data_IF_731229657211
#
_entry.id   IF_731229657211
#
_cell.length_a   1.000
_cell.length_b   1.000
_cell.length_c   1.000
_cell.angle_alpha   90.00
_cell.angle_beta   90.00
_cell.angle_gamma   90.00
#
_symmetry.space_group_name_H-M   'P 1'
#
loop_
_entity.id
_entity.type
_entity.pdbx_description
1 polymer ?
#
# COMPACT_ATOMS: atom_id res chain seq x y z
N UNK A 1 19.34 25.91 12.42
CA UNK A 1 18.51 24.61 11.77
C UNK A 1 18.89 25.32 10.44
N UNK A 2 20.01 24.47 9.53
CA UNK A 2 20.47 25.22 8.69
C UNK A 2 19.36 25.20 7.45
N UNK A 3 19.63 26.22 6.48
CA UNK A 3 18.59 27.34 5.08
C UNK A 3 18.22 25.93 4.66
N UNK A 4 19.11 25.13 4.18
CA UNK A 4 18.58 24.17 3.43
C UNK A 4 16.94 22.93 4.00
N UNK A 5 17.20 22.86 5.27
CA UNK A 5 16.62 22.44 6.13
C UNK A 5 14.88 23.28 6.14
N UNK A 6 15.08 23.85 6.18
CA UNK A 6 13.55 25.36 6.06
C UNK A 6 13.27 25.04 4.22
N UNK A 7 13.86 24.92 3.42
CA UNK A 7 13.59 25.10 1.89
C UNK A 7 13.11 23.91 1.96
N UNK A 8 13.58 22.38 2.59
CA UNK A 8 13.11 21.02 2.10
C UNK A 8 11.59 20.99 3.10
N UNK A 9 11.31 21.38 4.58
CA UNK A 9 10.05 21.68 5.09
C UNK A 9 8.91 21.98 4.05
N UNK A 10 9.51 23.35 3.60
CA UNK A 10 8.69 24.14 2.66
C UNK A 10 8.07 23.07 1.83
N UNK A 11 8.79 22.58 0.86
CA UNK A 11 8.88 21.82 -0.73
C UNK A 11 8.37 20.04 0.25
N UNK A 12 8.16 20.07 1.31
CA UNK A 12 7.58 18.68 1.58
C UNK A 12 6.23 19.40 2.17
N UNK A 13 5.57 20.50 2.51
CA UNK A 13 4.32 21.07 2.74
C UNK A 13 3.73 21.35 1.31
N UNK A 14 4.34 21.78 0.72
CA UNK A 14 3.56 22.03 -0.59
C UNK A 14 3.25 21.02 -1.32
N UNK A 15 4.30 19.54 -1.95
CA UNK A 15 3.72 18.63 -2.41
C UNK A 15 3.29 18.01 -1.64
N UNK A 16 2.92 17.78 -0.21
CA UNK A 16 1.61 16.80 -0.02
C UNK A 16 0.40 17.63 -0.38
N UNK A 17 0.15 18.93 -0.68
CA UNK A 17 -1.29 19.37 -0.92
C UNK A 17 -1.17 19.40 -2.63
N UNK A 18 0.24 19.21 -3.35
CA UNK A 18 -0.23 18.52 -4.74
C UNK A 18 -0.53 17.12 -4.72
N UNK A 19 0.12 16.26 -3.55
CA UNK A 19 -0.53 14.80 -3.45
C UNK A 19 -1.88 14.53 -3.04
N UNK A 20 -2.45 15.38 -2.41
CA UNK A 20 -4.13 15.74 -2.26
C UNK A 20 -4.87 16.10 -2.95
N UNK A 21 -4.17 17.05 -3.82
CA UNK A 21 -4.69 17.41 -5.34
C UNK A 21 -5.07 16.21 -6.55
N UNK A 22 -3.68 15.39 -6.64
CA UNK A 22 -3.70 14.52 -7.03
C UNK A 22 -4.87 12.82 -6.88
N UNK A 23 -4.81 12.90 -5.76
CA UNK A 23 -6.05 12.27 -5.04
C UNK A 23 -7.11 12.06 -5.55
N UNK A 24 -7.67 13.55 -5.24
CA UNK A 24 -8.82 14.36 -5.20
C UNK A 24 -9.35 14.10 -6.62
N UNK A 25 -8.12 14.44 -7.37
CA UNK A 25 -8.47 15.00 -9.19
C UNK A 25 -8.80 13.33 -9.59
N UNK A 26 -8.16 12.29 -9.16
CA UNK A 26 -8.33 10.93 -9.60
C UNK A 26 -9.98 10.20 -8.82
N UNK A 27 -9.90 10.48 -8.01
CA UNK A 27 -11.02 10.41 -7.33
C UNK A 27 -12.27 11.32 -7.78
N UNK A 28 -12.17 12.23 -8.17
CA UNK A 28 -13.22 12.97 -9.20
C UNK A 28 -13.20 12.44 -10.61
N UNK A 29 -12.63 11.49 -11.36
CA UNK A 29 -12.32 11.32 -12.46
C UNK A 29 -11.58 12.72 -13.46
N UNK A 30 -10.81 13.53 -12.65
CA UNK A 30 -10.43 15.24 -13.78
C UNK A 30 -9.62 14.11 -14.89
N UNK A 31 -8.78 12.83 -14.78
CA UNK A 31 -7.73 13.02 -15.59
C UNK A 31 -8.27 12.33 -16.91
N UNK A 32 -9.22 11.25 -16.33
CA UNK A 32 -9.73 11.21 -18.06
C UNK A 32 -10.62 11.84 -18.69
N UNK A 33 -11.40 12.81 -17.52
CA UNK A 33 -12.33 14.08 -18.20
C UNK A 33 -11.12 14.88 -19.16
N UNK A 34 -10.43 15.56 -18.81
CA UNK A 34 -9.14 16.43 -19.32
C UNK A 34 -8.63 15.67 -20.42
N UNK A 35 -8.16 13.73 -20.21
CA UNK A 35 -7.69 13.82 -21.16
C UNK A 35 -9.03 13.90 -23.00
N UNK A 36 -9.75 13.64 -22.61
CA UNK A 36 -11.37 14.01 -23.50
C UNK A 36 -11.39 15.13 -23.98
N UNK A 37 -11.18 16.08 -23.25
CA UNK A 37 -11.58 17.24 -23.88
C UNK A 37 -10.52 18.21 -24.39
N UNK A 38 -9.51 17.91 -24.04
CA UNK A 38 -8.34 18.63 -23.91
C UNK A 38 -6.76 17.50 -24.48
N UNK A 39 -5.87 18.51 -25.22
CA UNK A 39 -4.96 18.06 -25.75
C UNK A 39 -3.89 19.02 -26.25
N UNK A 40 -2.56 18.88 -26.12
CA UNK A 40 -1.53 19.67 -26.22
C UNK A 40 -1.67 20.79 -27.60
N UNK A 41 -2.36 19.84 -28.42
CA UNK A 41 -2.92 21.04 -29.90
C UNK A 41 -3.84 21.61 -29.40
N UNK A 42 -4.81 21.56 -28.64
CA UNK A 42 -6.05 21.75 -28.54
C UNK A 42 -6.17 22.11 -26.80
N UNK A 43 -5.81 22.78 -25.72
CA UNK A 43 -6.48 22.73 -24.20
C UNK A 43 -7.75 22.82 -24.49
N UNK A 44 -7.82 22.22 -23.14
CA UNK A 44 -9.57 22.26 -22.69
C UNK A 44 -10.16 23.54 -21.80
N UNK A 45 -10.85 24.68 -21.70
CA UNK A 45 -11.33 25.09 -20.78
C UNK A 45 -11.87 24.51 -19.74
N UNK A 46 -11.88 24.84 -18.69
CA UNK A 46 -11.61 24.17 -17.48
C UNK A 46 -13.29 23.86 -17.74
N UNK A 47 -14.07 24.49 -17.73
CA UNK A 47 -15.65 24.57 -17.77
C UNK A 47 -15.88 23.05 -18.65
N UNK A 48 -15.35 22.90 -20.05
CA UNK A 48 -15.41 21.57 -20.73
C UNK A 48 -14.98 20.29 -20.18
N UNK A 49 -14.13 20.60 -19.18
CA UNK A 49 -13.77 19.92 -18.18
C UNK A 49 -14.77 19.50 -16.49
N UNK A 50 -15.12 20.37 -16.21
CA UNK A 50 -15.74 19.96 -15.27
C UNK A 50 -17.15 19.87 -15.84
N UNK A 51 -17.81 19.69 -16.95
CA UNK A 51 -18.92 19.28 -17.41
C UNK A 51 -18.63 17.67 -17.66
N UNK A 52 -17.85 17.62 -18.68
CA UNK A 52 -17.35 15.94 -18.63
C UNK A 52 -17.46 15.27 -17.76
N UNK A 53 -16.54 15.55 -16.43
CA UNK A 53 -16.79 15.04 -15.22
C UNK A 53 -17.89 15.40 -14.52
N UNK A 54 -18.89 16.08 -15.08
CA UNK A 54 -20.04 16.03 -13.84
C UNK A 54 -20.34 16.30 -12.79
N UNK A 55 -18.82 17.80 -12.77
CA UNK A 55 -18.23 19.05 -11.77
C UNK A 55 -18.88 20.28 -11.66
N UNK A 56 -18.49 20.91 -10.63
CA UNK A 56 -18.90 22.59 -10.74
C UNK A 56 -17.36 23.16 -11.05
N UNK A 57 -18.05 23.83 -12.36
CA UNK A 57 -16.62 24.62 -13.20
C UNK A 57 -15.90 25.09 -11.45
N UNK A 58 -16.32 26.07 -11.17
CA UNK A 58 -15.27 26.96 -10.05
C UNK A 58 -14.15 26.01 -9.30
N UNK A 59 -14.64 24.95 -9.01
CA UNK A 59 -13.90 23.86 -8.23
C UNK A 59 -12.88 23.27 -8.83
N UNK A 60 -13.46 22.82 -10.27
CA UNK A 60 -12.82 22.19 -10.96
C UNK A 60 -11.54 23.42 -11.11
N UNK A 61 -11.97 24.61 -12.12
CA UNK A 61 -10.51 25.45 -12.16
C UNK A 61 -9.88 25.64 -10.98
N UNK A 62 -10.44 25.40 -9.67
CA UNK A 62 -9.11 25.42 -8.58
C UNK A 62 -8.13 24.40 -8.62
N UNK A 63 -9.10 23.11 -8.58
CA UNK A 63 -8.59 21.77 -8.88
C UNK A 63 -7.54 21.89 -10.18
N UNK A 64 -8.13 21.83 -10.95
CA UNK A 64 -6.80 22.29 -11.98
C UNK A 64 -5.53 23.32 -11.85
N UNK A 65 -5.58 23.96 -11.36
CA UNK A 65 -5.07 25.06 -11.15
C UNK A 65 -3.68 24.36 -10.20
N UNK A 66 -4.60 24.31 -9.02
CA UNK A 66 -3.12 23.17 -8.21
C UNK A 66 -2.49 22.27 -8.47
N UNK A 67 -3.27 21.51 -9.54
CA UNK A 67 -2.15 20.44 -9.90
C UNK A 67 -1.43 21.24 -11.02
N UNK A 68 -1.64 22.27 -12.13
CA UNK A 68 -0.82 22.68 -12.82
C UNK A 68 0.01 23.73 -12.07
N UNK A 69 -0.18 24.73 -10.93
CA UNK A 69 1.40 24.88 -10.41
C UNK A 69 1.91 23.71 -9.54
N UNK A 70 1.66 22.56 -9.44
CA UNK A 70 2.58 21.31 -9.51
C UNK A 70 3.08 20.81 -10.44
N UNK A 71 3.38 21.35 -11.44
CA UNK A 71 3.73 20.77 -13.14
C UNK A 71 3.19 19.40 -13.05
N UNK A 72 1.90 18.88 -13.05
CA UNK A 72 1.41 17.65 -12.47
C UNK A 72 0.72 17.56 -14.29
N UNK A 73 0.03 19.26 -14.67
CA UNK A 73 -0.78 19.28 -16.23
C UNK A 73 -0.47 20.42 -16.03
N UNK A 74 -0.44 20.96 -17.18
CA UNK A 74 0.14 22.01 -18.34
C UNK A 74 -1.31 23.15 -18.49
N UNK A 75 -1.32 24.60 -17.90
CA UNK A 75 -1.83 25.39 -17.97
C UNK A 75 -1.41 26.23 -19.19
N UNK A 76 -2.59 26.75 -19.89
CA UNK A 76 -1.95 28.11 -21.19
C UNK A 76 -2.15 29.48 -20.65
N UNK A 77 -1.33 30.15 -21.16
CA UNK A 77 -1.11 31.54 -20.24
C UNK A 77 -2.47 33.02 -19.75
N UNK A 78 -3.64 32.20 -20.47
CA UNK A 78 -4.97 32.73 -20.22
C UNK A 78 -5.15 32.07 -18.59
N UNK A 79 -4.69 31.12 -18.27
CA UNK A 79 -5.37 30.56 -16.92
C UNK A 79 -6.48 29.93 -17.00
N UNK A 80 -6.84 29.53 -17.91
CA UNK A 80 -8.49 29.04 -18.19
C UNK A 80 -8.29 27.80 -19.12
N UNK A 81 -7.55 27.94 -20.40
CA UNK A 81 -7.39 26.19 -20.59
C UNK A 81 -5.91 25.41 -19.82
N UNK A 82 -6.27 24.29 -20.37
CA UNK A 82 -5.43 23.21 -19.36
C UNK A 82 -5.29 21.63 -20.25
N UNK A 83 -4.07 20.96 -20.50
CA UNK A 83 -3.77 19.84 -20.88
C UNK A 83 -3.06 19.04 -20.52
N UNK A 84 -3.10 17.67 -20.67
CA UNK A 84 -2.01 16.96 -20.12
C UNK A 84 -0.90 16.54 -21.20
N UNK A 85 -0.06 16.65 -20.81
CA UNK A 85 1.21 16.16 -21.96
C UNK A 85 1.18 14.50 -21.96
N UNK A 86 1.25 14.16 -23.28
CA UNK A 86 2.08 12.39 -23.24
C UNK A 86 1.74 11.54 -22.35
N UNK A 87 2.90 11.98 -21.87
CA UNK A 87 3.48 11.68 -20.65
C UNK A 87 2.85 11.53 -19.42
N UNK A 88 2.42 12.63 -19.24
CA UNK A 88 1.69 13.02 -17.91
C UNK A 88 -0.03 11.93 -18.28
N UNK A 89 -0.66 12.03 -19.88
CA UNK A 89 -1.40 11.43 -19.45
C UNK A 89 -1.28 9.97 -19.51
N UNK A 90 -0.24 9.28 -19.81
CA UNK A 90 0.05 7.81 -19.67
C UNK A 90 0.30 7.24 -18.08
N UNK A 91 0.75 8.23 -17.04
CA UNK A 91 1.08 7.87 -15.56
C UNK A 91 -0.53 8.33 -15.35
N UNK A 92 -1.57 9.29 -15.19
CA UNK A 92 -2.01 9.65 -14.85
C UNK A 92 -3.50 8.61 -15.15
N UNK A 93 -4.05 8.23 -16.22
CA UNK A 93 -4.92 7.90 -16.92
C UNK A 93 -4.84 6.09 -16.98
N UNK A 94 -3.70 5.26 -16.65
CA UNK A 94 -2.82 4.04 -16.64
C UNK A 94 -4.28 3.50 -15.80
N UNK A 95 -4.41 2.10 -16.53
CA UNK A 95 -5.57 1.65 -15.08
C UNK A 95 -4.86 0.68 -13.95
N UNK A 96 -3.83 0.52 -14.80
CA UNK A 96 -2.47 0.10 -13.46
C UNK A 96 -2.04 1.31 -12.89
N UNK A 97 -2.34 1.73 -11.51
CA UNK A 97 -1.96 3.05 -10.74
C UNK A 97 -0.48 3.14 -10.94
N UNK A 98 0.01 4.31 -11.27
CA UNK A 98 1.66 4.43 -10.91
C UNK A 98 2.31 4.12 -9.81
N UNK A 99 3.56 3.77 -9.14
CA UNK A 99 3.52 3.48 -7.76
C UNK A 99 3.73 5.31 -6.80
N UNK A 100 3.84 6.00 -8.16
CA UNK A 100 3.88 7.80 -7.36
C UNK A 100 2.02 8.14 -6.96
N UNK A 101 1.37 7.80 -8.07
CA UNK A 101 0.20 8.36 -8.24
C UNK A 101 -0.56 7.27 -6.57
N UNK A 102 -0.30 6.06 -6.67
CA UNK A 102 -1.02 5.15 -5.75
C UNK A 102 -0.26 5.64 -4.10
N UNK A 103 0.68 6.12 -4.26
CA UNK A 103 1.76 6.62 -2.82
C UNK A 103 0.72 7.98 -2.89
N UNK A 104 -0.05 8.87 -3.34
CA UNK A 104 -0.39 9.92 -3.03
C UNK A 104 -1.84 10.02 -2.69
N UNK A 105 -2.27 8.58 -2.95
CA UNK A 105 -3.75 8.07 -2.59
C UNK A 105 -3.85 7.65 -0.90
N UNK A 106 -2.34 7.39 -0.05
CA UNK A 106 -2.33 7.19 1.12
C UNK A 106 -2.81 8.85 1.85
N UNK A 107 -2.56 9.59 1.71
CA UNK A 107 -2.17 11.06 2.22
C UNK A 107 -3.80 11.53 3.04
N UNK A 108 -4.76 11.28 1.75
CA UNK A 108 -6.19 11.89 2.61
C UNK A 108 -6.58 10.70 4.00
N UNK A 109 -6.14 9.37 3.83
CA UNK A 109 -6.26 8.40 4.60
C UNK A 109 -5.53 8.48 5.87
N UNK A 110 -4.13 9.27 5.63
CA UNK A 110 -3.64 9.36 7.09
C UNK A 110 -3.92 10.66 7.63
N UNK A 111 -4.29 11.55 6.95
CA UNK A 111 -5.10 12.60 7.18
C UNK A 111 -6.42 12.45 7.93
N UNK A 112 -7.44 11.58 7.90
CA UNK A 112 -8.45 10.97 8.23
C UNK A 112 -7.82 10.35 9.61
N UNK A 113 -6.78 9.86 10.16
CA UNK A 113 -6.80 9.71 11.61
C UNK A 113 -5.72 10.34 12.59
N UNK A 114 -5.53 11.69 11.67
CA UNK A 114 -4.11 12.50 12.33
C UNK A 114 -4.68 12.37 13.85
N UNK A 115 -6.24 13.17 14.17
CA UNK A 115 -6.28 13.48 15.75
C UNK A 115 -6.07 11.86 16.41
N UNK A 116 -7.08 10.88 16.35
CA UNK A 116 -7.03 9.54 17.29
C UNK A 116 -5.39 8.75 16.86
N UNK A 117 -4.94 9.11 16.22
CA UNK A 117 -3.39 8.58 16.21
C UNK A 117 -2.62 8.74 16.97
N UNK A 118 -2.91 10.58 17.33
CA UNK A 118 -1.79 11.60 18.40
C UNK A 118 -2.61 10.78 19.75
N UNK A 119 -3.52 10.54 20.50
CA UNK A 119 -3.90 9.90 21.15
C UNK A 119 -3.42 8.75 21.89
N UNK A 120 -3.24 7.76 20.66
CA UNK A 120 -2.18 6.88 20.62
C UNK A 120 -0.83 6.69 20.89
N UNK A 121 -0.32 7.85 20.65
CA UNK A 121 1.14 8.33 21.30
C UNK A 121 1.57 8.65 22.26
N UNK A 122 -0.16 8.57 23.01
CA UNK A 122 0.47 8.95 24.36
C UNK A 122 0.77 7.94 25.45
N UNK A 123 1.68 8.28 26.78
CA UNK A 123 1.75 7.06 27.03
C UNK A 123 0.77 6.46 28.24
N UNK A 124 -0.13 6.98 28.57
CA UNK A 124 -1.32 6.47 29.19
C UNK A 124 -2.63 5.98 27.94
N UNK A 125 -2.38 6.55 26.46
CA UNK A 125 -3.41 6.63 26.11
C UNK A 125 -3.83 5.17 25.23
N UNK A 126 -4.08 5.02 24.27
CA UNK A 126 -5.04 3.64 23.71
C UNK A 126 -3.61 2.50 22.91
N UNK A 127 -3.65 1.52 23.07
CA UNK A 127 -2.47 0.91 22.96
C UNK A 127 -2.51 0.74 21.23
N UNK A 128 -3.76 0.91 20.55
CA UNK A 128 -4.05 0.95 18.58
C UNK A 128 -4.82 1.27 18.60
N UNK A 129 -5.33 1.50 17.27
CA UNK A 129 -6.55 1.68 16.66
C UNK A 129 -7.37 0.47 15.82
N UNK A 130 -8.68 0.47 16.06
CA UNK A 130 -9.19 -0.72 15.39
C UNK A 130 -9.42 -0.22 13.90
N UNK A 131 -9.84 -1.14 13.00
CA UNK A 131 -9.97 -1.40 11.98
C UNK A 131 -10.89 -0.56 11.52
N UNK A 132 -12.22 -0.29 11.94
CA UNK A 132 -13.51 0.30 11.98
C UNK A 132 -13.14 2.17 12.01
N UNK A 133 -11.78 2.32 12.28
CA UNK A 133 -11.14 3.70 12.64
C UNK A 133 -10.79 4.50 11.14
N UNK A 134 -10.08 3.27 10.36
CA UNK A 134 -9.90 3.71 8.86
C UNK A 134 -10.92 3.93 8.07
N UNK A 135 -12.18 4.12 8.29
CA UNK A 135 -13.08 4.52 7.43
C UNK A 135 -13.14 3.61 6.15
N UNK A 136 -12.76 4.00 4.78
CA UNK A 136 -12.36 3.62 3.41
C UNK A 136 -11.41 3.60 2.71
N UNK A 137 -10.19 2.80 3.63
CA UNK A 137 -9.08 2.84 3.73
C UNK A 137 -8.92 1.09 2.55
N UNK A 138 -9.42 0.33 3.64
CA UNK A 138 -9.78 -1.13 3.18
C UNK A 138 -10.20 -1.03 1.94
N UNK A 139 -11.18 -0.92 1.47
CA UNK A 139 -11.93 -0.21 -0.17
C UNK A 139 -11.26 0.28 -1.16
N UNK A 140 -9.72 1.23 -0.34
CA UNK A 140 -9.24 1.79 -1.19
C UNK A 140 -7.77 1.10 -1.86
N UNK A 141 -7.58 0.29 -0.69
CA UNK A 141 -6.32 -0.93 -0.58
C UNK A 141 -6.66 -1.84 -1.55
N UNK A 142 -7.95 -2.61 -1.44
CA UNK A 142 -8.71 -3.91 -2.16
C UNK A 142 -8.43 -3.21 -3.86
N UNK A 143 -8.96 -1.71 -4.01
CA UNK A 143 -8.95 -1.21 -5.38
C UNK A 143 -7.23 -1.46 -5.83
N UNK A 144 -6.11 -1.06 -5.39
CA UNK A 144 -5.17 -0.71 -5.58
C UNK A 144 -4.53 -2.14 -5.47
N UNK A 145 -4.68 -3.13 -4.58
CA UNK A 145 -3.97 -4.41 -4.84
C UNK A 145 -4.40 -5.27 -5.70
N UNK A 146 -6.16 -5.21 -6.22
CA UNK A 146 -6.91 -6.30 -6.64
C UNK A 146 -5.77 -5.53 -8.45
N UNK A 147 -6.02 -4.37 -8.84
CA UNK A 147 -4.95 -4.57 -10.32
C UNK A 147 -4.05 -4.82 -10.56
N UNK A 148 -3.27 -5.04 -9.57
CA UNK A 148 -1.84 -5.87 -9.52
C UNK A 148 -1.91 -7.98 -8.96
N UNK A 149 -2.87 -8.11 -8.27
CA UNK A 149 -3.27 -9.14 -8.05
C UNK A 149 -3.90 -9.92 -9.65
N UNK A 150 -4.98 -9.15 -9.85
CA UNK A 150 -5.71 -9.88 -11.11
C UNK A 150 -4.49 -9.85 -12.52
N UNK A 151 -3.41 -9.12 -12.28
CA UNK A 151 -2.09 -8.88 -13.49
C UNK A 151 -1.07 -10.28 -13.09
N UNK A 152 -0.86 -9.97 -12.10
CA UNK A 152 0.20 -11.08 -11.31
C UNK A 152 -0.01 -11.92 -10.82
N UNK A 153 -1.16 -12.17 -9.66
CA UNK A 153 -1.01 -13.14 -8.48
C UNK A 153 -1.44 -14.83 -9.22
N UNK A 154 -1.96 -14.94 -10.32
CA UNK A 154 -2.19 -15.99 -10.67
C UNK A 154 -1.47 -15.93 -12.07
N UNK A 155 -1.02 -15.23 -12.90
CA UNK A 155 -0.23 -15.80 -13.51
C UNK A 155 1.30 -16.13 -13.62
N UNK A 156 1.56 -15.17 -12.42
CA UNK A 156 3.30 -15.30 -11.99
C UNK A 156 3.91 -15.65 -10.66
N UNK A 157 2.75 -15.43 -9.76
CA UNK A 157 2.98 -15.63 -8.18
C UNK A 157 2.64 -17.07 -8.28
N UNK A 158 1.62 -17.43 -8.32
CA UNK A 158 0.87 -19.08 -7.99
C UNK A 158 1.96 -20.26 -8.94
N UNK A 159 2.24 -19.75 -10.18
CA UNK A 159 2.77 -20.90 -10.81
C UNK A 159 4.66 -21.34 -9.72
N UNK A 160 5.11 -20.05 -8.96
CA UNK A 160 6.45 -20.04 -8.15
C UNK A 160 6.44 -21.38 -7.28
N UNK A 161 4.48 -21.00 -6.55
CA UNK A 161 4.61 -22.18 -5.50
C UNK A 161 4.21 -23.35 -5.81
N UNK A 162 4.11 -23.93 -7.10
CA UNK A 162 3.66 -25.08 -7.61
C UNK A 162 2.51 -25.74 -7.29
N UNK A 163 1.64 -25.05 -7.01
CA UNK A 163 0.54 -25.43 -6.57
C UNK A 163 -0.94 -24.92 -7.40
N UNK A 164 -0.86 -24.47 -9.08
CA UNK A 164 -1.49 -23.91 -9.60
C UNK A 164 -3.11 -25.05 -9.93
N UNK A 165 -2.77 -26.37 -10.14
CA UNK A 165 -3.46 -27.21 -10.64
C UNK A 165 -4.06 -27.54 -9.15
N UNK A 166 -4.14 -27.41 -7.76
CA UNK A 166 -4.56 -27.62 -6.99
C UNK A 166 -5.69 -26.58 -6.54
N UNK A 167 -4.93 -25.17 -6.76
CA UNK A 167 -6.28 -23.82 -6.46
C UNK A 167 -6.88 -24.15 -7.58
N UNK A 168 -7.29 -24.47 -9.27
CA UNK A 168 -8.15 -24.33 -9.59
C UNK A 168 -9.04 -25.81 -9.58
N UNK A 169 -9.00 -26.39 -8.72
CA UNK A 169 -9.82 -27.47 -8.01
C UNK A 169 -11.51 -27.54 -7.61
N UNK A 170 -11.56 -26.23 -6.94
CA UNK A 170 -12.34 -25.44 -6.14
C UNK A 170 -11.86 -24.98 -4.81
N UNK A 171 -12.42 -23.54 -4.46
CA UNK A 171 -12.45 -22.69 -3.37
C UNK A 171 -13.55 -22.76 -2.14
N UNK A 172 -12.90 -22.63 -1.16
CA UNK A 172 -13.93 -22.26 0.49
C UNK A 172 -13.57 -21.11 1.22
N UNK A 173 -14.31 -20.46 1.57
CA UNK A 173 -14.23 -19.55 2.20
C UNK A 173 -14.46 -19.74 3.66
N UNK A 174 -13.56 -19.34 4.73
CA UNK A 174 -13.55 -19.56 6.01
C UNK A 174 -13.37 -18.61 6.80
N UNK A 175 -14.28 -17.80 7.59
CA UNK A 175 -14.09 -16.54 8.86
C UNK A 175 -13.25 -17.54 9.82
N UNK A 176 -11.94 -17.43 10.57
CA UNK A 176 -11.34 -17.52 11.19
C UNK A 176 -10.16 -16.91 11.98
N UNK A 177 -9.83 -16.96 12.88
CA UNK A 177 -8.80 -16.37 13.77
C UNK A 177 -7.55 -17.27 13.49
N UNK A 178 -6.38 -16.57 12.49
CA UNK A 178 -5.02 -16.97 12.20
C UNK A 178 -4.36 -17.61 13.34
N UNK A 179 -4.74 -17.52 14.43
CA UNK A 179 -3.95 -17.44 15.63
C UNK A 179 -4.46 -18.68 16.42
N UNK A 180 -5.53 -19.38 16.00
CA UNK A 180 -6.44 -20.55 16.36
C UNK A 180 -7.21 -21.34 15.37
N UNK A 181 -6.26 -21.53 14.46
CA UNK A 181 -7.16 -22.77 13.46
C UNK A 181 -7.72 -24.06 13.52
N UNK A 182 -8.64 -24.24 12.93
CA UNK A 182 -9.09 -25.61 13.27
C UNK A 182 -8.63 -26.91 13.79
N UNK A 183 -8.43 -27.68 15.09
CA UNK A 183 -8.02 -28.40 15.65
C UNK A 183 -7.11 -29.25 14.97
N UNK A 184 -8.22 -30.01 13.69
CA UNK A 184 -8.61 -31.07 12.85
C UNK A 184 -7.46 -30.86 12.05
N UNK A 185 -7.03 -29.19 11.92
CA UNK A 185 -5.99 -29.16 10.26
C UNK A 185 -4.24 -29.40 10.54
N UNK A 186 -3.84 -30.15 11.57
CA UNK A 186 -2.91 -30.53 11.75
C UNK A 186 -2.38 -31.57 10.49
N UNK A 187 -1.04 -31.22 9.88
CA UNK A 187 -1.13 -31.72 8.50
C UNK A 187 -1.86 -31.72 7.65
N UNK A 188 -2.17 -30.97 7.58
CA UNK A 188 -3.27 -31.05 6.23
C UNK A 188 -3.07 -30.41 4.78
N UNK A 189 -2.32 -28.98 4.98
CA UNK A 189 -2.29 -28.26 3.75
C UNK A 189 -0.68 -28.47 3.29
N UNK A 190 -0.55 -28.86 1.93
CA UNK A 190 0.61 -28.75 1.26
C UNK A 190 1.08 -27.26 1.03
N UNK A 191 0.62 -26.41 1.29
CA UNK A 191 0.74 -25.21 0.63
C UNK A 191 -0.58 -23.99 1.62
N UNK A 192 0.95 -22.91 2.54
CA UNK A 192 -0.11 -21.94 2.68
C UNK A 192 0.39 -20.73 2.31
N UNK A 193 -0.18 -19.43 2.18
CA UNK A 193 -0.10 -18.30 1.92
C UNK A 193 -0.59 -17.07 2.37
N UNK A 194 0.61 -16.47 3.28
CA UNK A 194 -0.25 -14.93 3.63
C UNK A 194 0.52 -13.80 2.69
N UNK A 195 -0.04 -12.98 2.10
CA UNK A 195 -0.39 -11.38 1.28
C UNK A 195 -0.19 -10.45 1.95
N UNK A 196 0.85 -9.70 2.57
CA UNK A 196 0.89 -8.62 3.50
C UNK A 196 0.07 -8.59 4.36
N UNK A 197 -0.60 -9.57 5.34
CA UNK A 197 -0.67 -10.00 6.12
C UNK A 197 -0.31 -10.30 7.43
N UNK A 198 1.31 -10.13 7.60
CA UNK A 198 1.77 -10.78 8.58
C UNK A 198 2.01 -9.23 9.81
N UNK A 199 2.52 -8.39 9.20
CA UNK A 199 3.41 -7.18 9.91
C UNK A 199 2.02 -6.61 10.57
N UNK A 200 1.04 -6.59 10.21
CA UNK A 200 -0.31 -5.96 11.32
C UNK A 200 -0.85 -6.74 11.84
N UNK A 201 -0.60 -7.81 12.54
CA UNK A 201 -1.14 -8.92 13.45
C UNK A 201 -0.49 -8.65 14.65
N UNK A 202 -1.59 -8.51 15.25
CA UNK A 202 -1.19 -8.24 16.92
C UNK A 202 -0.06 -9.68 17.50
N UNK A 203 -0.29 -10.66 17.02
CA UNK A 203 0.77 -12.22 17.33
C UNK A 203 0.87 -12.82 16.40
N UNK A 204 1.40 -12.02 15.45
CA UNK A 204 2.41 -12.77 14.12
C UNK A 204 3.03 -14.34 14.17
N UNK A 205 3.68 -14.20 15.39
CA UNK A 205 4.59 -15.67 15.74
C UNK A 205 3.28 -16.59 16.34
N UNK A 206 2.50 -16.38 16.62
CA UNK A 206 1.37 -17.51 17.40
C UNK A 206 0.84 -17.97 15.75
N UNK A 207 0.23 -16.85 14.91
CA UNK A 207 -0.20 -17.46 13.20
C UNK A 207 0.56 -17.73 12.83
N UNK A 208 2.05 -17.49 12.70
CA UNK A 208 3.27 -18.41 11.65
C UNK A 208 3.12 -19.93 12.23
N UNK A 209 3.23 -20.27 13.71
CA UNK A 209 3.02 -21.26 14.78
C UNK A 209 2.00 -22.52 13.97
N UNK A 210 0.65 -21.69 13.68
CA UNK A 210 -0.33 -22.15 13.27
C UNK A 210 -0.07 -22.75 12.13
N UNK A 211 0.18 -22.01 11.53
CA UNK A 211 0.58 -22.58 9.85
C UNK A 211 1.93 -22.85 9.97
N UNK A 212 2.52 -23.44 10.24
CA UNK A 212 3.59 -24.28 10.94
C UNK A 212 2.87 -25.94 11.24
N UNK A 213 2.11 -26.05 11.85
CA UNK A 213 1.19 -27.07 12.39
C UNK A 213 -0.05 -27.83 11.46
N UNK A 214 -0.20 -26.68 10.72
CA UNK A 214 -1.33 -27.13 9.48
C UNK A 214 -0.81 -27.58 8.48
N UNK A 215 0.26 -27.04 8.38
CA UNK A 215 1.33 -27.52 7.23
C UNK A 215 1.70 -29.04 7.48
N UNK A 216 1.46 -30.31 6.30
CA UNK A 216 2.30 -31.22 5.72
C UNK A 216 3.91 -31.40 6.24
N UNK A 217 4.58 -32.10 6.29
CA UNK A 217 5.97 -32.54 6.69
C UNK A 217 6.14 -32.25 4.92
N UNK A 218 7.16 -31.19 4.49
CA UNK A 218 7.35 -30.85 3.41
C UNK A 218 6.66 -29.69 2.19
N UNK A 219 5.54 -29.08 3.39
CA UNK A 219 4.89 -28.14 2.77
C UNK A 219 5.22 -26.61 2.98
N UNK A 220 4.87 -25.71 2.31
CA UNK A 220 5.05 -24.50 1.40
C UNK A 220 4.69 -23.73 2.49
N UNK A 221 5.63 -22.76 3.29
CA UNK A 221 4.43 -21.16 3.51
C UNK A 221 5.22 -20.62 2.82
N UNK A 222 4.63 -19.62 1.82
CA UNK A 222 4.88 -18.37 1.18
C UNK A 222 4.29 -17.36 2.13
N UNK A 223 5.16 -16.10 2.30
CA UNK A 223 4.85 -14.88 3.03
C UNK A 223 5.19 -13.95 2.03
N UNK A 224 4.41 -12.88 1.67
CA UNK A 224 4.85 -11.50 0.90
C UNK A 224 4.50 -10.74 1.65
N UNK A 225 5.29 -10.05 1.70
CA UNK A 225 5.70 -8.90 3.31
C UNK A 225 6.66 -7.59 2.10
N UNK A 226 6.36 -6.54 2.92
CA UNK A 226 7.14 -5.27 2.44
C UNK A 226 8.22 -5.26 2.63
N UNK A 227 9.48 -5.47 1.55
CA UNK A 227 11.15 -5.29 1.57
C UNK A 227 11.54 -4.29 2.68
N UNK A 228 11.97 -4.56 3.57
CA UNK A 228 12.62 -3.58 4.69
C UNK A 228 14.19 -4.32 5.28
N UNK A 229 15.03 -3.57 5.76
CA UNK A 229 15.74 -4.20 6.53
C UNK A 229 16.17 -4.37 8.13
N UNK A 230 14.34 -4.26 8.60
CA UNK A 230 15.13 -4.31 10.12
C UNK A 230 15.50 -3.27 10.57
N UNK A 231 16.29 -1.86 9.85
CA UNK A 231 16.79 -1.51 10.26
C UNK A 231 16.82 0.49 10.01
N UNK A 232 15.89 1.15 10.14
CA UNK A 232 15.88 2.52 9.48
C UNK A 232 17.42 3.15 8.83
N UNK A 233 18.23 2.90 9.68
CA UNK A 233 19.38 3.68 8.58
C UNK A 233 19.97 2.80 7.83
N UNK A 234 19.77 1.18 7.86
CA UNK A 234 20.09 0.81 6.09
C UNK A 234 18.82 0.69 5.13
N UNK A 235 17.68 0.98 5.82
CA UNK A 235 16.60 1.53 5.01
C UNK A 235 16.90 2.62 4.30
N UNK A 236 17.34 3.46 4.13
CA UNK A 236 17.78 5.03 3.85
C UNK A 236 18.91 4.76 3.17
N UNK A 237 19.66 3.72 3.47
CA UNK A 237 20.45 3.62 2.35
C UNK A 237 20.00 2.82 1.57
N UNK A 238 19.89 1.89 1.73
CA UNK A 238 19.33 0.89 0.02
C UNK A 238 17.83 1.42 -0.73
N UNK A 239 17.07 2.25 0.37
CA UNK A 239 15.60 2.47 -0.84
C UNK A 239 15.41 4.36 -0.72
N UNK A 240 16.74 4.66 -0.08
CA UNK A 240 16.69 6.18 -0.12
C UNK A 240 14.98 6.59 0.43
N UNK A 241 15.08 8.36 -0.16
CA UNK A 241 13.92 8.52 0.70
C UNK A 241 12.56 7.89 0.76
N UNK A 242 12.18 7.25 -0.34
CA UNK A 242 11.04 5.86 -0.80
C UNK A 242 10.59 5.42 0.55
N UNK A 243 11.47 4.85 1.73
CA UNK A 243 11.15 4.59 2.68
C UNK A 243 10.33 4.99 3.52
N UNK A 244 10.17 6.59 3.73
CA UNK A 244 9.70 7.21 4.17
C UNK A 244 8.27 6.73 3.85
N UNK A 245 7.88 6.29 2.92
CA UNK A 245 6.58 6.26 2.52
C UNK A 245 5.44 5.14 3.31
N UNK A 246 6.70 4.20 3.86
CA UNK A 246 6.59 2.96 4.10
C UNK A 246 6.17 2.89 5.51
N UNK A 247 7.32 4.03 6.20
CA UNK A 247 7.38 4.33 7.38
C UNK A 247 6.36 4.88 7.96
N UNK A 248 5.47 5.89 7.08
CA UNK A 248 4.04 6.63 7.22
C UNK A 248 2.81 6.09 7.09
N UNK A 249 3.07 4.40 6.40
CA UNK A 249 2.36 3.83 6.46
C UNK A 249 2.10 3.10 7.79
N UNK A 250 3.11 2.83 8.09
CA UNK A 250 3.19 2.23 9.38
C UNK A 250 2.24 2.52 10.82
N UNK A 251 3.19 3.99 10.47
CA UNK A 251 2.74 5.27 12.00
C UNK A 251 1.41 5.35 11.72
N UNK A 252 0.79 5.60 10.49
CA UNK A 252 -0.46 6.20 10.35
C UNK A 252 -1.88 4.80 10.22
N UNK A 253 -1.49 3.95 10.06
CA UNK A 253 -2.24 2.59 10.06
C UNK A 253 -1.49 0.94 11.07
N UNK A 254 -1.04 0.53 10.09
CA UNK A 254 -0.64 -0.89 10.54
C UNK A 254 0.30 -1.42 11.68
N UNK A 255 0.83 -0.56 11.99
CA UNK A 255 0.86 -0.51 13.59
C UNK A 255 0.52 -0.75 14.70
N UNK A 256 -0.34 0.54 14.22
CA UNK A 256 -2.02 0.75 15.39
C UNK A 256 -3.28 -0.22 15.37
N UNK A 257 -2.68 -0.77 14.31
CA UNK A 257 -3.88 -1.91 13.98
C UNK A 257 -3.34 -3.44 14.55
N UNK A 258 -1.64 -3.56 14.29
CA UNK A 258 -1.07 -4.76 15.29
C UNK A 258 -0.09 -4.28 16.40
N UNK A 259 -1.10 -3.17 16.97
CA UNK A 259 -0.81 -2.90 18.87
C UNK A 259 -2.03 -3.24 19.65
N UNK A 260 -3.11 -3.46 19.19
CA UNK A 260 -4.58 -3.83 20.11
C UNK A 260 -4.56 -4.26 21.28
N UNK A 261 -3.65 -5.69 21.26
CA UNK A 261 -3.29 -5.95 22.38
C UNK A 261 -1.99 -5.68 23.17
N UNK A 262 -2.22 -6.26 24.50
CA UNK A 262 -1.04 -5.85 25.37
C UNK A 262 0.35 -6.74 25.38
N UNK A 263 0.20 -7.91 24.95
CA UNK A 263 0.89 -8.85 24.56
C UNK A 263 1.15 -8.81 22.94
N UNK A 264 0.77 -7.49 21.47
CA UNK A 264 1.02 -6.96 20.66
C UNK A 264 2.87 -7.04 20.43
N UNK A 265 3.36 -8.24 19.28
CA UNK A 265 4.27 -7.72 18.82
C UNK A 265 4.74 -6.24 17.89
N UNK A 266 4.02 -5.41 17.46
CA UNK A 266 3.91 -4.22 16.54
C UNK A 266 4.74 -3.95 16.00
N UNK A 267 4.75 -4.74 14.84
CA UNK A 267 6.10 -5.14 13.82
C UNK A 267 5.87 -3.91 12.82
N UNK A 268 4.82 -3.78 12.26
CA UNK A 268 4.67 -2.47 11.97
C UNK A 268 5.11 -2.79 10.28
N UNK A 269 4.81 -1.85 9.27
CA UNK A 269 4.84 -2.25 7.75
C UNK A 269 6.44 -2.46 7.23
N UNK A 270 7.54 -1.65 8.44
CA UNK A 270 8.83 -1.79 8.09
C UNK A 270 9.40 -3.26 8.60
N UNK A 271 8.82 -3.68 9.34
CA UNK A 271 9.06 -5.05 10.26
C UNK A 271 10.44 -5.68 9.74
N UNK A 272 10.70 -5.86 7.99
CA UNK A 272 11.94 -6.08 7.40
C UNK A 272 12.28 -7.64 7.59
N UNK A 273 13.22 -7.76 6.58
CA UNK A 273 13.98 -9.64 6.51
C UNK A 273 14.60 -9.82 7.53
N UNK A 274 14.86 -9.18 8.50
CA UNK A 274 15.70 -9.98 9.57
C UNK A 274 14.98 -10.51 10.49
N UNK A 275 13.60 -9.65 11.12
CA UNK A 275 13.03 -9.85 11.99
C UNK A 275 11.96 -10.90 11.05
N UNK A 276 11.19 -10.66 9.92
CA UNK A 276 10.46 -11.86 9.17
C UNK A 276 11.09 -13.38 9.17
N UNK A 277 12.42 -13.25 8.81
CA UNK A 277 13.05 -14.52 8.58
C UNK A 277 13.21 -15.01 10.48
N UNK A 278 13.32 -14.02 11.37
CA UNK A 278 13.51 -14.48 13.29
C UNK A 278 11.95 -15.05 13.18
N UNK A 279 10.86 -14.60 13.29
CA UNK A 279 9.75 -14.89 12.97
C UNK A 279 9.47 -16.74 12.57
N UNK A 280 10.38 -17.07 11.00
CA UNK A 280 9.72 -18.28 10.72
C UNK A 280 10.63 -18.80 11.49
N UNK A 281 12.02 -18.85 11.46
CA UNK A 281 12.96 -19.29 12.44
C UNK A 281 12.10 -19.83 14.07
N UNK A 282 11.87 -18.85 14.94
CA UNK A 282 11.05 -19.32 15.74
C UNK A 282 10.10 -20.01 15.59
N UNK A 283 8.60 -19.96 14.74
CA UNK A 283 8.03 -21.54 14.62
C UNK A 283 8.54 -22.80 14.14
N UNK A 284 9.71 -22.73 13.62
CA UNK A 284 10.05 -23.92 13.39
C UNK A 284 10.61 -24.02 11.81
N UNK A 285 10.33 -23.36 10.93
CA UNK A 285 11.27 -23.16 9.76
C UNK A 285 12.32 -23.31 9.90
N UNK A 286 13.42 -24.07 9.25
CA UNK A 286 14.89 -24.08 9.02
C UNK A 286 15.26 -23.94 7.36
N UNK A 287 14.23 -24.04 6.54
CA UNK A 287 14.45 -24.23 5.24
C UNK A 287 13.99 -22.44 4.76
N UNK A 288 14.60 -21.25 5.04
CA UNK A 288 13.98 -20.22 4.17
C UNK A 288 14.74 -19.16 3.50
N UNK A 289 13.88 -19.46 2.39
CA UNK A 289 14.74 -18.65 1.06
C UNK A 289 13.96 -17.10 1.14
N UNK A 290 14.65 -15.86 0.73
CA UNK A 290 13.61 -14.63 0.58
C UNK A 290 14.23 -14.04 -0.72
N UNK A 291 13.46 -14.10 -1.54
CA UNK A 291 13.58 -13.79 -3.08
C UNK A 291 12.38 -12.08 -3.08
N UNK A 292 13.53 -11.84 -4.73
CA UNK A 292 12.72 -10.19 -4.98
C UNK A 292 11.41 -10.80 -5.54
N UNK A 293 10.72 -10.25 -5.51
CA UNK A 293 9.42 -9.81 -6.86
C UNK A 293 9.20 -9.03 -7.80
N UNK A 294 9.64 -8.89 -8.83
CA UNK A 294 9.53 -8.37 -9.73
C UNK A 294 8.63 -7.37 -10.13
N UNK A 295 7.30 -7.88 -9.91
CA UNK A 295 6.25 -7.37 -10.01
C UNK A 295 5.72 -7.00 -9.16
N UNK A 296 6.02 -6.93 -7.88
CA UNK A 296 5.39 -6.49 -6.53
C UNK A 296 6.62 -5.58 -6.14
N UNK A 297 7.20 -4.81 -6.62
CA UNK A 297 8.54 -4.40 -6.11
C UNK A 297 8.57 -3.35 -5.10
N UNK A 298 7.35 -3.24 -4.26
CA UNK A 298 7.98 -3.31 -2.94
C UNK A 298 7.62 -4.35 -1.65
N UNK A 299 7.87 -5.55 -2.23
CA UNK A 299 7.56 -6.60 -1.43
C UNK A 299 8.63 -7.68 -2.06
N UNK A 300 8.92 -8.33 -0.61
CA UNK A 300 9.87 -9.50 -1.08
C UNK A 300 9.03 -10.69 -0.96
N UNK A 301 9.59 -11.77 -1.13
CA UNK A 301 8.70 -13.34 -1.23
C UNK A 301 9.32 -14.20 -0.05
N UNK A 302 9.07 -14.51 0.96
CA UNK A 302 9.49 -15.90 1.81
C UNK A 302 9.16 -17.27 1.18
N UNK A 303 10.29 -18.04 1.32
CA UNK A 303 10.06 -19.44 0.79
C UNK A 303 10.27 -19.83 1.93
N UNK A 304 9.21 -20.46 2.40
CA UNK A 304 9.68 -21.57 4.04
C UNK A 304 9.47 -22.90 4.01
N UNK A 305 9.92 -24.21 4.12
CA UNK A 305 9.51 -25.17 4.27
C UNK A 305 9.48 -25.94 5.41
N UNK A 306 8.58 -26.43 5.67
CA UNK A 306 8.38 -27.48 6.57
C UNK A 306 9.16 -28.92 6.96
#
# INVERSE_FOLDING_TARGET
MSEDLRQRILNVAVQSNIALGISLADRLGIFPALGKTGSEAAPAHYDAVAKEAGLKPRYTKELLALLACGDIITVTPDGDHFYMSPAAAEVLNSPIKDKGVSLCLFVPMHAQVFNPISEVFQLNGPLGMEYANYGDFYGTMDELSASLHKKHLVPDLVPLTGMKEALEAGISFLDTDARAMDPSWNDKFEFVMIFDACHDQCRPDLAIKEIYRVLKSGGVFAMVEIDGTSNVYEDRQTFGIGCAAFYSASVFHCLPVGSNTPDALAMGTMMGTKKGRKLLLDAGFNDIKIEKVPFFDFNVLYLAKK
#
